data_IF_206239446230
#
_entry.id   IF_206239446230
#
_cell.length_a   1.000
_cell.length_b   1.000
_cell.length_c   1.000
_cell.angle_alpha   90.00
_cell.angle_beta   90.00
_cell.angle_gamma   90.00
#
_symmetry.space_group_name_H-M   'P 1'
#
loop_
_entity.id
_entity.type
_entity.pdbx_description
1 polymer ?
#
# COMPACT_ATOMS: atom_id res chain seq x y z
N UNK A 1 -27.19 -41.03 -45.00
CA UNK A 1 -25.75 -41.72 -44.40
C UNK A 1 -24.31 -41.10 -45.34
N UNK A 2 -24.02 -39.85 -44.16
CA UNK A 2 -23.11 -40.25 -43.32
C UNK A 2 -21.85 -39.87 -44.49
N UNK A 3 -20.88 -38.41 -44.22
CA UNK A 3 -20.78 -37.63 -43.33
C UNK A 3 -19.17 -36.90 -43.81
N UNK A 4 -19.40 -35.87 -43.86
CA UNK A 4 -18.49 -34.50 -44.13
C UNK A 4 -18.14 -34.26 -42.76
N UNK A 5 -16.68 -34.69 -42.32
CA UNK A 5 -15.81 -34.35 -41.60
C UNK A 5 -14.43 -33.16 -41.95
N UNK A 6 -14.95 -31.65 -42.13
CA UNK A 6 -13.88 -30.72 -42.08
C UNK A 6 -13.28 -31.15 -40.13
N UNK A 7 -11.69 -30.87 -40.29
CA UNK A 7 -11.26 -30.56 -38.64
C UNK A 7 -11.38 -29.35 -38.40
N UNK A 8 -12.29 -28.66 -37.98
CA UNK A 8 -12.51 -27.41 -37.26
C UNK A 8 -12.03 -28.16 -35.79
N UNK A 9 -11.41 -26.71 -34.93
CA UNK A 9 -10.55 -26.86 -33.56
C UNK A 9 -9.73 -27.43 -32.98
N UNK A 10 -8.50 -26.85 -33.56
CA UNK A 10 -6.95 -26.99 -32.09
C UNK A 10 -6.89 -25.42 -31.87
N UNK A 11 -7.11 -25.16 -31.61
CA UNK A 11 -6.85 -23.67 -30.82
C UNK A 11 -7.74 -22.94 -30.08
N UNK A 12 -7.92 -23.11 -28.70
CA UNK A 12 -7.99 -22.52 -27.41
C UNK A 12 -8.67 -23.58 -26.59
N UNK A 13 -8.39 -24.25 -25.79
CA UNK A 13 -7.89 -24.35 -24.15
C UNK A 13 -7.28 -24.22 -23.49
N UNK A 14 -6.42 -22.97 -23.76
CA UNK A 14 -6.03 -21.99 -22.57
C UNK A 14 -6.98 -20.79 -21.89
N UNK A 15 -8.60 -21.60 -22.05
CA UNK A 15 -9.48 -20.42 -21.13
C UNK A 15 -9.43 -20.36 -19.80
N UNK A 16 -8.78 -19.30 -19.47
CA UNK A 16 -8.97 -19.06 -18.15
C UNK A 16 -8.85 -19.75 -17.16
N UNK A 17 -7.97 -19.91 -16.32
CA UNK A 17 -7.78 -19.90 -15.06
C UNK A 17 -8.14 -18.47 -14.15
N UNK A 18 -9.17 -17.99 -14.32
CA UNK A 18 -9.57 -17.11 -13.27
C UNK A 18 -8.86 -17.12 -12.23
N UNK A 19 -8.30 -16.89 -11.40
CA UNK A 19 -7.78 -16.81 -9.98
C UNK A 19 -9.06 -16.80 -9.18
N UNK A 20 -9.85 -18.33 -8.40
CA UNK A 20 -10.42 -18.55 -7.78
C UNK A 20 -10.43 -17.25 -6.80
N UNK A 21 -11.68 -16.54 -6.73
CA UNK A 21 -11.18 -15.07 -5.83
C UNK A 21 -11.72 -15.83 -4.50
N UNK A 22 -10.72 -15.54 -3.53
CA UNK A 22 -10.85 -16.04 -2.27
C UNK A 22 -11.77 -15.43 -1.16
N UNK A 23 -13.15 -15.68 -1.57
CA UNK A 23 -14.18 -14.83 -1.22
C UNK A 23 -14.39 -14.85 0.03
N UNK A 24 -13.57 -15.35 1.52
CA UNK A 24 -12.89 -15.24 2.41
C UNK A 24 -12.32 -14.07 3.15
N UNK A 25 -11.63 -13.42 2.10
CA UNK A 25 -10.87 -12.60 2.43
C UNK A 25 -11.25 -10.94 2.13
N UNK A 26 -12.46 -10.54 1.33
CA UNK A 26 -13.30 -9.68 1.33
C UNK A 26 -12.14 -8.48 0.61
N UNK A 27 -12.88 -7.14 1.69
CA UNK A 27 -11.87 -6.20 1.92
C UNK A 27 -10.64 -6.18 2.51
N UNK A 28 -10.68 -7.75 3.16
CA UNK A 28 -9.12 -7.37 4.18
C UNK A 28 -7.50 -7.29 3.99
N UNK A 29 -7.26 -7.55 2.64
CA UNK A 29 -6.12 -7.13 2.00
C UNK A 29 -6.19 -5.78 1.86
N UNK A 30 -6.98 -4.76 1.49
CA UNK A 30 -7.11 -3.81 0.92
C UNK A 30 -6.68 -2.92 2.38
N UNK A 31 -7.53 -3.40 3.77
CA UNK A 31 -7.75 -2.44 5.00
C UNK A 31 -5.91 -3.19 5.54
N UNK A 32 -5.29 -3.96 5.47
CA UNK A 32 -4.38 -4.47 5.84
C UNK A 32 -3.30 -3.30 5.21
N UNK A 33 -3.52 -3.63 3.94
CA UNK A 33 -2.43 -2.66 2.89
C UNK A 33 -2.32 -1.10 3.42
N UNK A 34 -3.88 -0.65 3.81
CA UNK A 34 -3.93 0.89 4.64
C UNK A 34 -3.30 1.12 5.80
N UNK A 35 -3.07 -0.32 6.40
CA UNK A 35 -2.38 -0.58 8.03
C UNK A 35 -1.10 -0.40 7.76
N UNK A 36 -1.01 -1.21 7.33
CA UNK A 36 0.99 -1.38 6.80
C UNK A 36 1.10 0.03 5.90
N UNK A 37 0.91 0.27 4.88
CA UNK A 37 1.46 1.89 4.56
C UNK A 37 1.23 2.71 6.06
N UNK A 38 0.14 3.27 6.90
CA UNK A 38 0.61 3.76 7.88
C UNK A 38 1.49 3.27 9.26
N UNK A 39 1.41 2.00 9.28
CA UNK A 39 2.77 1.55 10.16
C UNK A 39 4.33 1.93 9.61
N UNK A 40 4.81 2.20 8.35
CA UNK A 40 5.70 2.17 7.36
C UNK A 40 5.88 4.14 7.31
N UNK A 41 5.17 4.52 7.32
CA UNK A 41 4.69 6.12 7.64
C UNK A 41 5.06 6.76 8.97
N UNK A 42 4.82 5.85 9.95
CA UNK A 42 5.29 6.33 11.66
C UNK A 42 6.60 5.53 11.82
N UNK A 43 7.05 4.65 10.95
CA UNK A 43 8.33 4.16 11.45
C UNK A 43 9.39 5.12 10.71
N UNK A 44 8.90 5.66 9.62
CA UNK A 44 9.93 6.65 8.78
C UNK A 44 9.71 8.36 9.64
N UNK A 45 8.81 8.68 10.42
CA UNK A 45 8.88 9.65 11.25
C UNK A 45 9.57 9.20 12.63
N UNK A 46 9.36 8.51 13.11
CA UNK A 46 10.41 7.76 14.53
C UNK A 46 12.03 8.34 13.63
N UNK A 47 12.38 7.64 13.00
CA UNK A 47 13.87 7.87 12.42
C UNK A 47 13.84 9.05 11.81
N UNK A 48 13.61 9.79 11.47
CA UNK A 48 13.51 11.66 10.91
C UNK A 48 13.52 12.06 12.54
N UNK A 49 12.87 11.90 13.26
CA UNK A 49 12.97 12.36 14.87
C UNK A 49 14.23 12.01 15.72
N UNK A 50 14.56 10.80 15.20
CA UNK A 50 15.95 9.98 16.00
C UNK A 50 16.89 10.75 15.17
N UNK A 51 17.35 11.40 13.70
CA UNK A 51 18.42 11.96 12.98
C UNK A 51 18.20 13.62 13.74
N UNK A 52 17.02 14.02 13.94
CA UNK A 52 16.80 15.27 14.51
C UNK A 52 17.42 15.64 15.63
N UNK A 53 17.26 14.47 16.35
CA UNK A 53 17.88 15.00 17.59
C UNK A 53 16.54 15.29 18.22
N UNK A 54 15.64 15.26 18.35
CA UNK A 54 14.15 15.83 18.64
C UNK A 54 13.22 14.76 19.80
N UNK A 55 13.66 13.58 19.56
CA UNK A 55 13.13 12.58 20.29
C UNK A 55 13.69 11.82 21.58
N UNK A 56 13.58 11.95 22.53
CA UNK A 56 14.55 11.40 23.36
C UNK A 56 14.76 9.58 23.49
N UNK A 57 15.93 9.27 23.81
CA UNK A 57 16.24 8.02 23.80
C UNK A 57 14.90 6.69 24.50
N UNK A 58 14.29 7.04 25.72
CA UNK A 58 13.32 6.38 26.15
C UNK A 58 11.89 6.54 25.53
N UNK A 59 11.73 7.20 24.58
CA UNK A 59 10.75 7.56 23.74
C UNK A 59 10.76 6.95 22.19
N UNK A 60 12.20 6.96 21.79
CA UNK A 60 12.25 6.07 20.86
C UNK A 60 12.41 4.58 21.06
N UNK A 61 12.47 3.80 22.01
CA UNK A 61 12.74 2.44 22.56
C UNK A 61 10.91 2.22 22.48
N UNK A 62 10.17 3.08 23.70
CA UNK A 62 9.05 2.89 23.36
C UNK A 62 8.49 3.01 21.77
N UNK A 63 8.48 3.95 21.11
CA UNK A 63 7.91 3.96 19.94
C UNK A 63 8.75 3.07 19.26
N UNK A 64 9.78 2.29 19.19
CA UNK A 64 10.09 0.64 18.48
C UNK A 64 9.95 -0.29 18.92
N UNK A 65 9.02 -0.22 20.16
CA UNK A 65 8.46 -1.54 20.49
C UNK A 65 7.38 -1.63 20.40
N UNK A 66 6.59 -0.25 19.67
CA UNK A 66 5.07 0.04 19.72
C UNK A 66 5.07 -0.61 18.13
N UNK A 67 5.71 -0.35 17.03
CA UNK A 67 5.66 -0.27 16.06
C UNK A 67 6.13 -1.61 15.72
N UNK A 68 7.04 -2.79 16.52
CA UNK A 68 7.34 -4.00 16.35
C UNK A 68 5.87 -4.71 16.44
N UNK A 69 5.00 -4.62 17.55
CA UNK A 69 3.80 -5.14 17.80
C UNK A 69 2.72 -4.71 17.06
N UNK A 70 2.81 -3.78 16.52
CA UNK A 70 1.97 -3.71 15.00
C UNK A 70 2.17 -4.38 14.02
N UNK A 71 3.59 -4.74 13.41
CA UNK A 71 4.03 -5.28 12.56
C UNK A 71 3.22 -6.73 12.93
N UNK A 72 4.06 -7.06 13.97
CA UNK A 72 3.12 -8.69 14.27
C UNK A 72 1.79 -8.75 14.34
N UNK A 73 0.95 -7.88 14.98
CA UNK A 73 -0.04 -7.68 14.67
C UNK A 73 -0.79 -8.13 13.22
N UNK A 74 -0.20 -6.91 12.32
CA UNK A 74 -0.22 -7.10 10.74
C UNK A 74 -0.25 -8.29 9.99
N UNK A 75 1.02 -9.00 10.81
CA UNK A 75 1.30 -10.28 10.18
C UNK A 75 0.45 -11.43 10.73
N UNK A 76 -0.06 -11.41 11.87
CA UNK A 76 -0.82 -12.31 12.66
C UNK A 76 -2.54 -12.32 11.62
N UNK A 77 -2.51 -10.98 11.45
CA UNK A 77 -4.00 -10.84 10.41
C UNK A 77 -3.93 -11.30 8.72
N UNK A 78 -2.78 -11.17 8.58
CA UNK A 78 -2.24 -11.80 7.49
C UNK A 78 -2.33 -13.09 7.36
N UNK A 79 -2.42 -14.08 7.94
CA UNK A 79 -2.14 -15.30 8.09
C UNK A 79 -3.85 -15.94 8.67
N UNK A 80 -4.53 -14.89 9.59
CA UNK A 80 -6.27 -15.42 9.59
C UNK A 80 -6.66 -15.02 8.47
N UNK A 81 -6.53 -13.84 7.33
CA UNK A 81 -7.30 -13.34 6.79
C UNK A 81 -6.58 -14.52 4.89
N UNK A 82 -5.56 -15.68 5.47
CA UNK A 82 -4.86 -16.03 4.24
C UNK A 82 -4.64 -15.78 3.04
N UNK A 83 -3.77 -13.73 3.17
CA UNK A 83 -3.36 -13.10 2.82
C UNK A 83 -1.98 -13.24 2.45
N UNK A 84 -0.86 -13.18 1.57
CA UNK A 84 0.55 -13.24 1.61
C UNK A 84 1.06 -11.60 1.76
N UNK A 85 1.99 -11.44 2.98
CA UNK A 85 2.12 -10.19 3.34
C UNK A 85 2.80 -9.25 1.89
N UNK A 86 2.98 -9.93 1.09
CA UNK A 86 3.76 -9.28 -0.55
C UNK A 86 2.69 -8.63 -1.23
N UNK A 87 1.29 -9.19 -1.16
CA UNK A 87 -0.28 -8.66 -1.33
C UNK A 87 -0.30 -7.57 -0.71
N UNK A 88 0.34 -7.24 0.22
CA UNK A 88 -0.32 -6.21 0.82
C UNK A 88 0.27 -4.22 0.13
N UNK A 89 1.81 -5.21 -1.01
CA UNK A 89 2.06 -4.06 -2.06
C UNK A 89 1.40 -3.89 -2.69
N UNK A 90 0.36 -2.62 -2.87
CA UNK A 90 -0.55 -2.84 -4.68
C UNK A 90 0.60 -2.04 -5.14
N UNK A 91 0.43 -2.50 -6.81
CA UNK A 91 1.08 -1.77 -7.90
C UNK A 91 -0.37 -1.23 -8.15
N UNK A 92 0.11 0.48 -8.32
CA UNK A 92 -0.36 1.54 -9.27
C UNK A 92 -0.14 1.41 -10.93
N UNK A 93 0.64 1.22 -11.27
CA UNK A 93 0.87 0.86 -12.56
C UNK A 93 2.09 2.11 -12.97
N UNK A 94 1.30 3.25 -14.06
CA UNK A 94 2.42 4.31 -13.95
C UNK A 94 3.07 4.95 -12.70
N UNK A 95 2.02 5.07 -11.98
CA UNK A 95 2.62 5.53 -10.36
C UNK A 95 3.51 4.88 -9.41
N UNK A 96 4.03 3.61 -9.86
CA UNK A 96 4.85 2.92 -9.20
C UNK A 96 4.31 1.97 -8.26
N UNK A 97 4.36 1.82 -6.96
CA UNK A 97 3.78 1.05 -5.99
C UNK A 97 3.63 1.60 -5.08
N UNK A 98 2.36 1.51 -3.79
CA UNK A 98 2.26 1.87 -3.02
C UNK A 98 3.39 1.78 -1.50
N UNK A 99 3.82 0.25 -1.29
CA UNK A 99 4.75 0.57 -0.22
C UNK A 99 5.90 0.41 -1.41
N UNK A 100 7.30 0.78 -1.10
CA UNK A 100 8.82 0.26 -1.07
C UNK A 100 9.30 -0.97 -1.20
N UNK A 101 10.08 -1.60 -2.35
CA UNK A 101 10.44 -3.20 -1.59
C UNK A 101 10.86 -2.94 -0.12
N UNK A 102 10.89 -4.35 0.36
CA UNK A 102 11.77 -4.86 1.65
C UNK A 102 13.49 -3.93 1.82
N UNK A 103 13.64 -2.87 2.72
CA UNK A 103 15.26 -3.16 2.97
C UNK A 103 15.39 -1.69 1.69
N UNK A 104 14.60 -1.30 0.67
CA UNK A 104 15.12 -0.26 -0.09
C UNK A 104 14.81 1.17 0.64
N UNK A 105 13.93 1.36 1.06
CA UNK A 105 13.71 2.98 1.74
C UNK A 105 14.23 3.01 3.12
N UNK A 106 14.75 4.09 2.98
CA UNK A 106 15.24 5.37 4.28
C UNK A 106 14.85 6.64 3.88
N UNK A 107 14.01 7.00 5.21
CA UNK A 107 13.18 8.54 5.03
C UNK A 107 14.38 9.36 4.76
N UNK A 108 14.09 10.26 3.75
CA UNK A 108 15.07 11.26 2.97
C UNK A 108 16.08 11.01 1.89
N UNK A 109 15.75 9.32 1.89
CA UNK A 109 16.85 8.94 0.39
C UNK A 109 16.06 8.80 -0.54
N UNK A 110 16.82 9.45 -1.75
CA UNK A 110 15.74 8.95 -2.87
C UNK A 110 15.85 7.41 -2.81
N UNK A 111 14.59 7.19 -3.63
CA UNK A 111 15.03 5.51 -4.25
C UNK A 111 14.68 5.17 -5.45
N UNK A 112 15.48 4.53 -6.32
CA UNK A 112 15.44 4.05 -7.18
C UNK A 112 13.78 3.73 -8.18
N UNK A 113 12.78 3.19 -7.62
CA UNK A 113 11.34 2.92 -7.72
C UNK A 113 10.48 3.65 -7.01
N UNK A 114 10.14 5.00 -7.49
CA UNK A 114 8.86 6.28 -6.68
C UNK A 114 8.38 4.98 -5.79
N UNK A 115 7.46 5.49 -4.60
CA UNK A 115 6.31 4.63 -3.80
C UNK A 115 5.62 6.43 -3.58
N UNK A 116 4.40 5.51 -3.48
CA UNK A 116 3.46 6.49 -2.42
C UNK A 116 3.82 6.76 -1.07
N UNK A 117 4.50 5.70 -0.72
CA UNK A 117 4.58 5.83 0.82
C UNK A 117 6.11 7.74 0.75
N UNK A 118 6.69 6.73 -0.40
CA UNK A 118 8.01 7.86 -0.19
C UNK A 118 7.76 9.02 -0.55
N UNK A 119 6.66 9.24 -1.57
CA UNK A 119 5.78 10.64 -1.68
C UNK A 119 5.20 11.42 -0.38
N UNK A 120 4.46 10.44 0.15
CA UNK A 120 3.56 10.73 1.54
C UNK A 120 4.31 11.44 2.41
N UNK A 121 5.75 10.69 3.11
CA UNK A 121 6.85 11.18 4.08
C UNK A 121 7.46 12.13 3.31
N UNK A 122 7.42 12.67 2.67
CA UNK A 122 8.93 14.09 1.42
C UNK A 122 7.34 14.87 1.69
N UNK A 123 5.85 14.62 1.31
CA UNK A 123 5.06 15.66 1.73
C UNK A 123 4.67 16.26 3.01
N UNK A 124 5.28 14.86 3.82
CA UNK A 124 4.87 15.34 5.21
C UNK A 124 5.90 16.13 5.98
N UNK A 125 7.30 16.06 5.79
CA UNK A 125 8.71 16.74 5.93
C UNK A 125 8.55 18.53 5.31
N UNK A 126 8.58 18.02 3.96
CA UNK A 126 8.90 19.46 2.85
C UNK A 126 7.51 20.79 3.32
N UNK A 127 6.37 20.30 3.94
CA UNK A 127 5.33 20.95 4.10
C UNK A 127 4.42 21.51 2.71
N UNK A 128 3.68 20.95 2.16
CA UNK A 128 2.81 20.84 0.89
C UNK A 128 1.28 20.93 0.82
N UNK A 129 1.05 22.25 0.38
CA UNK A 129 -0.58 22.22 0.14
C UNK A 129 -0.96 21.37 -0.79
N UNK A 130 -1.58 20.55 -1.12
CA UNK A 130 -1.91 19.74 -2.12
C UNK A 130 -3.84 19.73 -2.03
N UNK A 131 -4.69 20.39 -3.16
CA UNK A 131 -5.88 19.87 -2.95
C UNK A 131 -6.33 19.33 -4.35
N UNK A 132 -6.59 18.00 -3.67
CA UNK A 132 -7.27 17.30 -5.14
C UNK A 132 -8.39 16.48 -4.93
N UNK A 133 -9.24 16.35 -5.98
CA UNK A 133 -10.42 15.42 -6.05
C UNK A 133 -10.37 13.47 -6.56
N UNK A 134 -10.86 12.99 -5.51
CA UNK A 134 -10.98 11.64 -5.90
C UNK A 134 -12.20 11.33 -5.96
N UNK A 135 -12.46 10.29 -6.97
CA UNK A 135 -14.15 9.51 -7.18
C UNK A 135 -13.70 8.16 -7.25
N UNK A 136 -14.52 7.83 -6.39
CA UNK A 136 -14.45 6.08 -6.00
C UNK A 136 -15.66 5.76 -6.85
N UNK A 137 -15.47 5.03 -7.54
CA UNK A 137 -16.77 3.80 -8.27
C UNK A 137 -16.77 2.40 -8.43
N UNK A 138 -18.42 2.32 -8.54
CA UNK A 138 -18.49 0.91 -8.76
C UNK A 138 -19.49 0.74 -9.77
N UNK A 139 -19.31 -0.16 -10.72
CA UNK A 139 -20.04 -0.98 -11.61
C UNK A 139 -20.41 0.49 -12.74
N UNK A 140 -19.46 1.60 -12.79
CA UNK A 140 -19.64 2.33 -13.59
C UNK A 140 -20.32 3.61 -12.92
N UNK A 141 -20.97 3.56 -11.49
CA UNK A 141 -20.89 4.95 -10.53
C UNK A 141 -20.24 5.44 -10.22
N UNK A 142 -19.47 6.66 -9.83
CA UNK A 142 -19.33 7.27 -8.76
C UNK A 142 -20.09 7.52 -7.68
N UNK A 143 -19.50 6.91 -6.61
CA UNK A 143 -20.33 6.53 -5.06
C UNK A 143 -19.57 7.15 -4.49
N UNK A 144 -17.99 7.57 -4.07
CA UNK A 144 -17.97 8.29 -3.45
C UNK A 144 -16.71 9.40 -4.11
N UNK A 145 -17.29 10.73 -3.22
CA UNK A 145 -16.48 11.68 -3.60
C UNK A 145 -15.33 12.32 -2.72
N UNK A 146 -14.31 12.36 -2.84
CA UNK A 146 -13.45 12.40 -1.72
C UNK A 146 -12.68 13.75 -1.94
N UNK A 147 -12.70 14.65 -1.30
CA UNK A 147 -12.57 16.18 -1.24
C UNK A 147 -11.15 15.77 -0.46
N UNK A 148 -9.71 15.93 -0.99
CA UNK A 148 -8.48 15.89 -0.52
C UNK A 148 -7.74 17.11 -0.44
N UNK A 149 -7.80 18.00 0.58
CA UNK A 149 -6.66 18.94 1.08
C UNK A 149 -5.98 18.21 1.84
N UNK A 150 -5.05 18.03 1.53
CA UNK A 150 -3.84 18.02 2.22
C UNK A 150 -2.83 19.62 2.55
N UNK A 151 -2.91 19.75 3.93
CA UNK A 151 -2.50 20.44 4.25
C UNK A 151 -1.03 19.94 5.32
N UNK A 152 0.08 20.33 4.73
CA UNK A 152 1.64 19.78 5.52
C UNK A 152 2.26 20.59 5.88
N UNK A 153 2.76 20.73 7.05
CA UNK A 153 3.83 22.44 7.58
C UNK A 153 4.79 21.48 7.70
N UNK A 154 5.93 22.11 7.30
CA UNK A 154 6.89 21.66 7.58
C UNK A 154 7.76 21.88 9.29
N UNK A 155 7.01 22.75 9.65
CA UNK A 155 7.86 23.20 11.31
C UNK A 155 6.00 23.68 12.05
N UNK A 156 6.32 23.81 13.28
CA UNK A 156 4.57 23.93 14.16
C UNK A 156 4.74 25.44 13.87
N UNK A 157 3.27 25.98 13.88
CA UNK A 157 2.70 27.23 14.53
C UNK A 157 2.59 27.25 16.03
#
# INVERSE_FOLDING_TARGET
MTLVCTPYDSANEALLTRPESNSKAGLAPLLLTVVELVRQLLEAQIIRRMEGGIISESDLDRAAESIQKLQEQILHLCEIFEVDPKELNINLGEFGTLLPEPGSYYPGEDSTKPSVLELVDRLLNTGVVVEGNVDLGLAKLDLIHLKLRLVLTSQPV
#
